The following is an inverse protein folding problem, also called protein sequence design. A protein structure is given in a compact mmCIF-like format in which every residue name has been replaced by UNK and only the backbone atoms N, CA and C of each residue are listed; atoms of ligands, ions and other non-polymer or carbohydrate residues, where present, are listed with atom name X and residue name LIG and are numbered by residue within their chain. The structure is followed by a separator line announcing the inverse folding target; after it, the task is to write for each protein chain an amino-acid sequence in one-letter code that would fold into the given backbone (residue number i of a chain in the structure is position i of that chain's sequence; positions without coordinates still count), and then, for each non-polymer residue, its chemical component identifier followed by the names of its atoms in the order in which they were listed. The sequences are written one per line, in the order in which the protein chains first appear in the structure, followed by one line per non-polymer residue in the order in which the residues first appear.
data_IF_842729585039
#
_entry.id   IF_842729585039
#
_cell.length_a   1.000
_cell.length_b   1.000
_cell.length_c   1.000
_cell.angle_alpha   90.00
_cell.angle_beta   90.00
_cell.angle_gamma   90.00
#
_symmetry.space_group_name_H-M   'P 1'
#
loop_
_entity.id
_entity.type
_entity.pdbx_description
1 polymer ?
#
# COMPACT_ATOMS: atom_id res chain seq x y z
N UNK A 1 14.52 5.08 -16.31
CA UNK A 1 14.42 3.68 -15.67
C UNK A 1 14.49 2.78 -16.90
N UNK A 2 15.01 2.45 -17.42
CA UNK A 2 14.90 1.02 -18.68
C UNK A 2 13.97 0.49 -19.20
N UNK A 3 13.26 -0.52 -17.98
CA UNK A 3 12.16 -0.92 -18.00
C UNK A 3 11.27 -0.07 -17.72
N UNK A 4 10.44 0.66 -17.25
CA UNK A 4 9.27 1.81 -17.81
C UNK A 4 9.39 1.94 -18.80
N UNK A 5 10.65 2.49 -19.63
CA UNK A 5 10.27 2.65 -20.84
C UNK A 5 9.86 1.83 -22.13
N UNK A 6 11.37 0.58 -21.78
CA UNK A 6 10.64 -0.62 -22.26
C UNK A 6 8.91 -0.92 -22.28
N UNK A 7 8.26 -0.60 -21.56
CA UNK A 7 6.86 -1.17 -21.04
C UNK A 7 6.01 -0.20 -21.58
N UNK A 8 6.51 1.32 -21.73
CA UNK A 8 5.81 1.85 -22.23
C UNK A 8 6.03 1.65 -23.81
N UNK A 9 6.95 1.55 -24.35
CA UNK A 9 7.07 1.51 -26.07
C UNK A 9 6.39 -0.23 -26.05
N UNK A 10 6.56 -0.77 -26.07
CA UNK A 10 6.34 -2.33 -26.10
C UNK A 10 5.34 -2.73 -25.89
N UNK A 11 4.01 -2.19 -24.84
CA UNK A 11 2.98 -2.43 -24.45
C UNK A 11 2.16 -1.35 -24.22
N UNK A 12 2.41 0.22 -25.46
CA UNK A 12 1.91 1.36 -25.14
C UNK A 12 0.26 1.37 -25.29
N UNK A 13 -0.61 0.38 -25.40
CA UNK A 13 -2.19 0.42 -24.97
C UNK A 13 -2.45 -0.47 -24.01
N UNK A 14 -1.55 -0.63 -22.93
CA UNK A 14 -2.10 -1.38 -21.84
C UNK A 14 -1.00 -1.10 -20.60
N UNK A 15 -0.15 0.06 -20.98
CA UNK A 15 0.61 0.68 -19.76
C UNK A 15 0.28 2.57 -20.14
N UNK A 16 0.70 3.34 -19.06
CA UNK A 16 0.13 4.66 -19.16
C UNK A 16 1.30 5.30 -17.86
N UNK A 17 1.45 6.36 -17.91
CA UNK A 17 2.78 6.59 -17.37
C UNK A 17 2.22 8.26 -16.42
N UNK A 18 1.70 8.14 -15.61
CA UNK A 18 1.36 8.83 -14.41
C UNK A 18 2.17 9.42 -13.57
N UNK A 19 2.55 11.01 -14.12
CA UNK A 19 3.38 11.71 -12.90
C UNK A 19 3.04 12.10 -11.69
N UNK A 20 3.30 11.73 -10.41
CA UNK A 20 3.19 11.96 -8.81
C UNK A 20 3.92 13.19 -8.96
N UNK A 21 4.11 14.48 -8.26
CA UNK A 21 4.75 14.89 -7.60
C UNK A 21 4.48 15.48 -5.91
N UNK A 22 5.16 14.98 -5.50
CA UNK A 22 4.87 14.81 -3.97
C UNK A 22 5.26 16.32 -3.39
N UNK A 23 4.07 16.90 -3.22
CA UNK A 23 4.16 18.36 -1.94
C UNK A 23 4.23 17.95 -0.59
N UNK A 24 5.36 18.79 0.40
CA UNK A 24 5.66 18.21 1.63
C UNK A 24 4.34 18.64 2.69
N UNK A 25 4.08 17.51 3.54
CA UNK A 25 5.78 16.94 3.57
C UNK A 25 5.54 15.36 3.08
N UNK A 26 6.79 15.36 2.97
CA UNK A 26 7.32 14.14 2.07
C UNK A 26 7.61 12.40 2.96
N UNK A 27 6.76 12.37 4.10
CA UNK A 27 6.64 11.16 4.85
C UNK A 27 5.74 10.22 3.78
N UNK A 28 6.49 9.01 4.50
CA UNK A 28 5.41 7.41 3.98
C UNK A 28 4.36 7.87 4.42
N UNK A 29 3.97 7.88 5.97
CA UNK A 29 2.76 7.50 6.14
C UNK A 29 1.82 8.33 6.00
N UNK A 30 2.11 9.85 5.74
CA UNK A 30 1.45 11.16 5.21
C UNK A 30 1.11 10.17 3.49
N UNK A 31 1.85 10.00 3.00
CA UNK A 31 1.67 9.70 1.44
C UNK A 31 0.79 8.28 1.48
N UNK A 32 0.91 7.45 2.41
CA UNK A 32 -0.11 6.35 2.65
C UNK A 32 -1.32 6.83 2.66
N UNK A 33 -1.46 8.00 4.03
CA UNK A 33 -3.45 8.62 4.35
C UNK A 33 -3.75 9.02 2.82
N UNK A 34 -2.80 9.99 2.26
CA UNK A 34 -3.01 10.41 1.25
C UNK A 34 -3.45 9.62 -0.34
N UNK A 35 -3.35 8.46 -0.22
CA UNK A 35 -3.23 7.23 -1.56
C UNK A 35 -4.94 6.93 -1.53
N UNK A 36 -4.68 6.45 0.33
CA UNK A 36 -5.98 5.54 0.36
C UNK A 36 -7.46 6.16 0.60
N UNK A 37 -6.78 7.62 0.91
CA UNK A 37 -8.27 8.34 1.34
C UNK A 37 -8.55 9.70 0.11
N UNK A 38 -7.88 9.07 -0.45
CA UNK A 38 -8.07 10.81 -1.90
C UNK A 38 -7.83 12.20 -1.21
N UNK A 39 -7.30 12.35 0.00
CA UNK A 39 -7.06 13.33 0.52
C UNK A 39 -5.80 13.88 0.46
N UNK A 40 -5.88 15.54 0.49
CA UNK A 40 -4.38 16.56 0.63
C UNK A 40 -3.84 16.23 1.72
N UNK A 41 -2.67 15.65 2.21
CA UNK A 41 -1.69 16.09 2.86
C UNK A 41 -2.20 17.21 3.77
N UNK A 42 -2.40 17.31 4.97
CA UNK A 42 -1.87 18.83 5.58
C UNK A 42 -1.17 19.11 6.29
N UNK A 43 -0.47 20.17 6.76
CA UNK A 43 0.24 20.42 8.08
C UNK A 43 -0.27 19.59 9.50
N UNK A 44 -1.52 19.87 9.84
CA UNK A 44 -2.19 19.87 11.45
C UNK A 44 -1.94 18.16 10.90
N UNK A 45 -2.74 17.46 10.05
CA UNK A 45 -2.39 16.09 10.44
C UNK A 45 -0.86 15.36 11.04
N UNK A 46 0.10 15.96 10.56
CA UNK A 46 1.41 15.49 11.40
C UNK A 46 1.32 15.31 12.53
N UNK A 47 0.87 16.71 13.61
CA UNK A 47 0.91 16.48 14.83
C UNK A 47 -0.24 15.77 15.38
N UNK A 48 -1.80 15.13 14.90
CA UNK A 48 -2.22 14.04 15.93
C UNK A 48 -1.39 12.78 15.05
N UNK A 49 -0.85 12.75 13.92
CA UNK A 49 -0.30 11.30 13.84
C UNK A 49 1.15 11.33 14.73
N UNK A 50 1.55 12.04 15.41
CA UNK A 50 1.93 11.31 16.69
C UNK A 50 1.35 11.11 17.58
N UNK A 51 -0.06 11.42 17.91
CA UNK A 51 -0.80 11.03 18.94
C UNK A 51 -1.69 9.67 19.18
N UNK A 52 -2.08 9.65 17.30
CA UNK A 52 -2.48 8.32 16.92
C UNK A 52 -2.26 8.04 16.01
N UNK A 53 -2.02 7.04 14.94
CA UNK A 53 -1.51 6.52 13.95
C UNK A 53 -2.86 5.72 13.10
N UNK A 54 -3.99 5.52 13.60
CA UNK A 54 -4.74 4.81 13.12
C UNK A 54 -5.86 6.04 12.00
N UNK A 55 -6.13 5.72 10.88
CA UNK A 55 -7.04 6.73 9.16
C UNK A 55 -8.31 6.38 10.05
N UNK A 56 -9.09 7.00 10.74
CA UNK A 56 -10.44 7.23 11.05
C UNK A 56 -11.49 7.64 9.53
N UNK A 57 -10.47 8.16 8.40
CA UNK A 57 -10.93 8.82 7.80
C UNK A 57 -11.83 7.69 6.50
N UNK A 58 -12.46 8.08 6.08
CA UNK A 58 -13.19 7.24 4.50
C UNK A 58 -11.90 6.36 3.69
N UNK A 59 -11.61 5.69 3.49
CA UNK A 59 -10.98 5.24 2.62
C UNK A 59 -10.80 3.84 1.73
N UNK A 60 -10.34 3.47 0.72
CA UNK A 60 -10.07 2.58 -0.39
C UNK A 60 -10.47 0.94 0.18
N UNK A 61 -9.69 1.12 1.70
CA UNK A 61 -9.90 -0.50 2.03
C UNK A 61 -11.21 -0.75 3.06
N UNK A 62 -11.46 0.20 3.87
CA UNK A 62 -12.57 0.35 4.29
C UNK A 62 -13.91 0.26 3.54
N UNK A 63 -14.06 0.97 2.06
CA UNK A 63 -14.51 0.94 1.35
C UNK A 63 -14.74 -0.69 0.64
N UNK A 64 -13.67 -1.07 0.25
CA UNK A 64 -13.33 -2.61 -0.27
C UNK A 64 -14.32 -3.76 0.61
N UNK A 65 -13.79 -3.53 1.86
CA UNK A 65 -14.80 -4.68 3.11
C UNK A 65 -16.12 -4.24 2.99
N UNK A 66 -16.69 -3.11 2.81
CA UNK A 66 -18.15 -2.51 3.03
C UNK A 66 -18.92 -3.15 1.90
N UNK A 67 -18.24 -3.56 0.58
CA UNK A 67 -19.13 -3.90 -0.36
C UNK A 67 -19.62 -5.06 -0.08
N UNK A 68 -20.92 -5.66 -0.72
CA UNK A 68 -21.90 -6.28 -0.77
C UNK A 68 -20.90 -7.96 -1.32
N UNK A 69 -19.83 -8.06 -1.89
CA UNK A 69 -18.94 -8.92 -2.44
C UNK A 69 -18.00 -9.07 -1.34
N UNK A 70 -17.59 -8.42 -0.20
CA UNK A 70 -16.34 -8.61 0.83
C UNK A 70 -15.00 -8.96 0.25
N UNK A 71 -14.67 -8.09 -0.42
CA UNK A 71 -13.25 -8.10 -1.32
C UNK A 71 -11.82 -8.89 0.05
N UNK A 72 -11.39 -9.65 -0.26
CA UNK A 72 -10.23 -10.24 0.52
C UNK A 72 -9.08 -9.59 0.27
N UNK A 73 -8.45 -9.11 1.16
CA UNK A 73 -7.45 -7.78 1.13
C UNK A 73 -6.08 -8.51 1.87
N UNK A 74 -5.18 -8.37 0.56
CA UNK A 74 -3.82 -9.31 1.39
C UNK A 74 -2.81 -7.97 1.48
N UNK A 75 -2.01 -7.98 2.24
CA UNK A 75 -0.82 -7.18 2.78
C UNK A 75 0.41 -7.84 2.93
N UNK A 76 1.57 -7.42 1.87
CA UNK A 76 2.98 -7.31 2.12
C UNK A 76 3.42 -6.22 1.90
N UNK A 77 4.49 -5.94 3.12
CA UNK A 77 4.67 -4.90 3.65
C UNK A 77 5.69 -4.49 4.99
N UNK A 78 5.17 -3.53 5.69
CA UNK A 78 6.09 -3.07 7.03
C UNK A 78 4.14 -2.65 7.56
N UNK A 79 4.91 -2.73 8.67
CA UNK A 79 3.85 -2.44 10.28
C UNK A 79 3.18 -0.96 10.19
N UNK A 80 3.67 0.16 9.12
CA UNK A 80 3.25 0.83 9.10
C UNK A 80 1.28 0.87 8.75
N UNK A 81 1.32 -0.14 7.83
CA UNK A 81 0.17 -0.24 7.91
C UNK A 81 -0.78 -1.09 8.79
N UNK A 82 -0.69 -1.57 9.68
CA UNK A 82 -0.97 -2.48 11.02
C UNK A 82 -1.10 -1.24 11.38
N UNK A 83 -0.53 0.11 12.15
CA UNK A 83 -0.73 1.52 12.39
C UNK A 83 -2.14 2.49 11.80
N UNK A 84 -1.81 2.06 10.80
CA UNK A 84 -2.61 2.55 10.07
C UNK A 84 -4.05 2.43 9.75
N UNK A 85 -4.02 1.00 9.69
CA UNK A 85 -5.23 0.41 9.34
C UNK A 85 -5.97 -0.81 10.51
N UNK A 86 -5.84 -0.37 11.80
CA UNK A 86 -5.59 -1.83 12.65
C UNK A 86 -7.14 -2.67 12.62
N UNK A 87 -8.06 -2.22 12.63
CA UNK A 87 -9.30 -2.96 11.90
C UNK A 87 -9.35 -3.40 10.40
N UNK A 88 -8.64 -3.67 10.14
CA UNK A 88 -8.64 -4.33 8.46
C UNK A 88 -8.24 -5.75 8.91
N UNK A 89 -8.94 -6.90 8.20
CA UNK A 89 -8.70 -8.00 8.37
C UNK A 89 -8.02 -8.65 7.06
N UNK A 90 -6.83 -8.84 7.24
CA UNK A 90 -6.05 -9.00 5.87
C UNK A 90 -6.05 -10.87 5.61
N UNK A 91 -6.23 -11.17 4.76
CA UNK A 91 -6.47 -12.81 4.52
C UNK A 91 -5.18 -12.94 4.43
N UNK A 92 -4.02 -12.27 3.61
CA UNK A 92 -2.33 -12.86 3.62
C UNK A 92 -1.90 -11.73 4.28
N UNK A 93 -0.81 -11.83 5.36
CA UNK A 93 -0.38 -10.58 6.18
C UNK A 93 1.19 -10.78 6.56
N UNK A 94 2.19 -10.30 5.87
CA UNK A 94 3.42 -10.42 5.82
C UNK A 94 3.98 -9.29 5.84
N UNK A 95 4.15 -9.13 7.06
CA UNK A 95 4.44 -7.46 7.70
C UNK A 95 6.03 -7.48 8.69
N UNK A 96 7.21 -6.43 7.92
CA UNK A 96 8.55 -6.88 8.53
C UNK A 96 8.30 -5.11 9.01
N UNK A 97 9.54 -5.53 9.94
CA UNK A 97 9.33 -4.14 10.77
C UNK A 97 9.96 -2.90 10.27
N UNK A 98 8.90 -1.27 10.39
CA UNK A 98 9.09 -0.05 9.87
C UNK A 98 10.19 0.59 10.36
N UNK A 99 10.98 1.46 9.98
CA UNK A 99 11.91 2.46 11.04
C UNK A 99 13.63 1.69 11.48
N UNK A 100 13.44 1.16 10.99
CA UNK A 100 14.70 0.32 11.16
C UNK A 100 15.81 1.50 9.53
N UNK A 101 16.58 2.37 10.26
CA UNK A 101 17.33 2.96 9.40
C UNK A 101 18.49 2.33 8.44
N UNK A 102 18.86 1.25 9.23
CA UNK A 102 19.83 0.45 8.88
C UNK A 102 19.55 -0.98 7.99
N UNK A 103 18.19 -1.17 7.64
CA UNK A 103 17.73 -2.65 7.07
C UNK A 103 17.40 -1.42 5.72
N UNK A 104 18.14 -2.25 4.69
CA UNK A 104 17.42 -1.61 3.39
C UNK A 104 17.08 -2.56 2.13
N UNK A 105 16.91 -4.18 2.76
CA UNK A 105 16.26 -4.99 1.41
C UNK A 105 15.47 -6.00 2.39
N UNK A 106 15.23 -6.62 3.90
CA UNK A 106 14.83 -6.99 4.05
C UNK A 106 13.03 -7.03 4.06
N UNK A 107 12.28 -5.92 3.64
CA UNK A 107 10.81 -5.59 3.27
C UNK A 107 10.98 -6.58 1.94
N UNK A 108 11.74 -5.75 0.78
CA UNK A 108 12.01 -6.09 -0.52
C UNK A 108 11.91 -7.85 -0.42
N UNK A 109 12.60 -8.61 -0.48
CA UNK A 109 12.92 -9.68 0.39
C UNK A 109 11.79 -10.41 0.71
N UNK A 110 11.08 -10.22 1.72
CA UNK A 110 10.57 -10.59 2.38
C UNK A 110 9.04 -10.55 1.45
N UNK A 111 9.05 -9.24 0.67
CA UNK A 111 7.51 -9.69 -0.35
C UNK A 111 7.72 -10.10 -1.29
N UNK A 112 8.57 -10.46 -1.94
CA UNK A 112 9.42 -11.41 -3.34
C UNK A 112 9.50 -12.33 -2.71
N UNK A 113 9.41 -12.84 -2.10
CA UNK A 113 9.59 -14.60 -1.54
C UNK A 113 7.91 -15.01 -1.35
N UNK A 114 7.10 -14.04 -1.37
CA UNK A 114 5.76 -14.28 -0.61
C UNK A 114 4.74 -13.91 -1.98
N UNK A 115 4.87 -12.76 -2.68
CA UNK A 115 4.25 -12.03 -3.54
C UNK A 115 3.28 -13.37 -4.56
N UNK A 116 4.40 -14.54 -5.08
CA UNK A 116 3.36 -15.45 -6.15
C UNK A 116 2.82 -16.14 -5.42
N UNK A 117 3.18 -16.34 -4.34
CA UNK A 117 2.11 -16.94 -3.81
C UNK A 117 0.64 -16.69 -3.36
N UNK A 118 0.83 -15.25 -3.03
CA UNK A 118 -0.31 -14.60 -2.95
C UNK A 118 -0.95 -14.39 -4.16
N UNK A 119 -0.61 -14.34 -5.44
CA UNK A 119 -1.21 -14.01 -6.90
C UNK A 119 -1.63 -15.76 -7.13
N UNK A 120 -1.09 -16.70 -6.78
CA UNK A 120 -1.82 -17.71 -7.23
C UNK A 120 -2.77 -18.04 -6.60
N UNK A 121 -2.59 -17.99 -5.09
CA UNK A 121 -3.94 -18.39 -4.27
C UNK A 121 -5.42 -17.53 -4.39
N UNK A 122 -4.97 -16.32 -5.02
CA UNK A 122 -6.21 -15.23 -5.14
C UNK A 122 -6.31 -15.38 -6.22
N UNK A 123 -6.10 -15.97 -7.73
CA UNK A 123 -6.17 -15.83 -8.71
C UNK A 123 -7.68 -16.60 -9.31
N UNK A 124 -8.14 -17.43 -8.42
CA UNK A 124 -9.33 -17.90 -8.53
C UNK A 124 -10.64 -17.13 -7.65
N UNK A 125 -10.16 -16.24 -7.01
CA UNK A 125 -11.32 -15.62 -6.56
C UNK A 125 -11.51 -14.37 -7.15
N UNK A 126 -13.12 -14.48 -7.12
CA UNK A 126 -13.31 -13.47 -8.03
C UNK A 126 -12.94 -12.27 -7.72
N UNK A 127 -12.92 -11.61 -6.11
CA UNK A 127 -12.55 -10.60 -5.69
C UNK A 127 -11.21 -10.42 -4.95
N UNK A 128 -10.30 -10.20 -5.26
CA UNK A 128 -8.92 -10.14 -4.33
C UNK A 128 -8.63 -8.58 -4.53
N UNK A 129 -7.87 -8.05 -3.56
CA UNK A 129 -6.75 -7.02 -3.77
C UNK A 129 -5.74 -7.14 -2.74
N UNK A 130 -4.72 -6.49 -3.53
CA UNK A 130 -3.17 -6.84 -3.21
C UNK A 130 -2.59 -5.61 -2.58
N UNK A 131 -1.68 -5.25 -1.66
CA UNK A 131 -1.22 -4.25 -1.34
C UNK A 131 0.26 -5.26 -0.85
N UNK A 132 1.57 -4.72 -2.00
CA UNK A 132 2.68 -5.20 -1.74
C UNK A 132 3.62 -3.30 -1.64
N UNK A 133 4.06 -3.17 -0.32
CA UNK A 133 4.32 -2.29 -0.37
C UNK A 133 6.04 -2.28 -0.06
N UNK A 134 7.10 -2.15 -0.74
CA UNK A 134 8.28 -1.94 -1.21
C UNK A 134 8.95 -0.56 -0.56
N UNK A 135 10.45 -1.25 0.25
CA UNK A 135 11.21 0.11 0.09
C UNK A 135 11.17 1.28 -0.47
#
# INVERSE_FOLDING_TARGET
MPFVKELLETTSKQSVLLRLIADPPTTTLQRLKALTTGTLPTFIDISYNFIGYEIEEDNILNQLIKTPYQRNISLLGDDTWLALYPNINFKHLYVYPSFDVHDLDTVDNGILKHLWTVIEDTRHEQLSFIIAHFL
#
